data_IF_343515967953
#
_entry.id   IF_343515967953
#
_cell.length_a   1.000
_cell.length_b   1.000
_cell.length_c   1.000
_cell.angle_alpha   90.00
_cell.angle_beta   90.00
_cell.angle_gamma   90.00
#
_symmetry.space_group_name_H-M   'P 1'
#
loop_
_entity.id
_entity.type
_entity.pdbx_description
1 polymer ?
#
# COMPACT_ATOMS: atom_id res chain seq x y z
N UNK A 1 41.98 -4.47 -33.59
CA UNK A 1 41.48 -3.53 -32.57
C UNK A 1 40.25 -3.81 -32.32
N UNK A 2 39.47 -3.42 -30.62
CA UNK A 2 38.29 -3.72 -30.43
C UNK A 2 37.58 -2.70 -30.88
N UNK A 3 36.45 -2.82 -31.28
CA UNK A 3 35.17 -2.37 -31.59
C UNK A 3 34.70 -1.68 -30.43
N UNK A 4 34.63 -0.18 -30.23
CA UNK A 4 33.93 0.24 -29.16
C UNK A 4 32.52 0.11 -29.03
N UNK A 5 31.90 -0.47 -28.11
CA UNK A 5 30.70 -0.68 -27.74
C UNK A 5 29.54 -0.07 -28.13
N UNK A 6 28.78 0.57 -28.88
CA UNK A 6 28.11 1.93 -29.00
C UNK A 6 26.40 1.62 -28.11
N UNK A 7 27.09 2.57 -26.70
CA UNK A 7 26.20 2.74 -25.62
C UNK A 7 25.10 3.75 -25.76
N UNK A 8 23.88 3.21 -25.75
CA UNK A 8 22.83 4.43 -25.69
C UNK A 8 22.82 5.73 -24.34
N UNK A 9 23.51 7.06 -24.68
CA UNK A 9 23.74 7.62 -23.77
C UNK A 9 22.69 8.15 -23.34
N UNK A 10 20.86 7.66 -23.54
CA UNK A 10 20.01 7.75 -22.56
C UNK A 10 19.91 6.65 -21.61
N UNK A 11 20.47 5.45 -21.85
CA UNK A 11 20.71 4.05 -21.17
C UNK A 11 21.16 4.66 -19.40
N UNK A 12 20.04 4.72 -18.53
CA UNK A 12 20.28 4.45 -16.98
C UNK A 12 20.08 3.14 -16.77
N UNK A 13 21.63 2.79 -16.64
CA UNK A 13 21.18 1.18 -16.24
C UNK A 13 20.94 1.30 -14.28
N UNK A 14 19.87 0.52 -14.25
CA UNK A 14 19.53 0.80 -13.02
C UNK A 14 19.71 -1.12 -12.53
N UNK A 15 20.26 -1.03 -11.26
CA UNK A 15 20.23 -2.53 -10.65
C UNK A 15 18.90 -3.75 -10.52
N UNK A 16 18.64 -4.53 -10.31
CA UNK A 16 17.86 -5.39 -10.08
C UNK A 16 17.40 -4.92 -8.35
N UNK A 17 19.04 -4.32 -7.52
CA UNK A 17 18.59 -3.98 -5.85
C UNK A 17 17.51 -2.41 -5.69
N UNK A 18 18.29 -1.52 -7.01
CA UNK A 18 17.49 -0.17 -6.99
C UNK A 18 16.02 -0.05 -7.34
N UNK A 19 15.70 -1.25 -8.24
CA UNK A 19 14.10 -1.37 -8.73
C UNK A 19 13.21 -1.81 -7.69
N UNK A 20 13.97 -3.28 -6.70
CA UNK A 20 13.64 -3.38 -5.82
C UNK A 20 13.38 -2.23 -4.78
N UNK A 21 14.40 -1.62 -4.84
CA UNK A 21 14.46 -0.51 -3.58
C UNK A 21 13.00 0.78 -3.77
N UNK A 22 13.30 0.89 -5.09
CA UNK A 22 12.27 1.89 -5.41
C UNK A 22 10.95 1.51 -5.16
N UNK A 23 10.66 -0.01 -5.77
CA UNK A 23 9.66 -1.09 -5.41
C UNK A 23 9.14 -0.16 -4.19
N UNK A 24 9.73 -0.90 -3.25
CA UNK A 24 9.24 -0.95 -1.40
C UNK A 24 9.26 0.83 -1.17
N UNK A 25 10.02 1.64 -1.70
CA UNK A 25 9.34 2.95 -1.55
C UNK A 25 8.25 3.63 -1.71
N UNK A 26 8.19 3.11 -3.11
CA UNK A 26 6.35 3.45 -3.56
C UNK A 26 5.78 2.74 -2.80
N UNK A 27 5.63 1.65 -2.66
CA UNK A 27 4.98 0.45 -2.02
C UNK A 27 4.52 1.36 -0.78
N UNK A 28 5.36 2.16 0.15
CA UNK A 28 5.34 2.82 1.27
C UNK A 28 4.82 3.71 1.29
N UNK A 29 5.43 4.63 0.61
CA UNK A 29 4.70 6.23 0.48
C UNK A 29 3.14 5.57 0.15
N UNK A 30 2.79 4.75 -1.04
CA UNK A 30 1.74 4.55 -0.92
C UNK A 30 0.70 4.32 0.61
N UNK A 31 1.17 3.20 0.73
CA UNK A 31 0.29 2.96 2.28
C UNK A 31 0.42 4.20 3.11
N UNK A 32 1.21 4.48 3.61
CA UNK A 32 1.46 6.06 4.63
C UNK A 32 0.09 7.22 3.76
N UNK A 33 0.04 7.28 2.73
CA UNK A 33 -0.64 7.92 2.19
C UNK A 33 -2.28 7.86 2.58
N UNK A 34 -2.45 6.68 2.08
CA UNK A 34 -3.62 6.05 2.84
C UNK A 34 -3.97 6.08 4.18
N UNK A 35 -3.08 5.51 4.78
CA UNK A 35 -3.73 5.81 6.20
C UNK A 35 -3.94 7.19 6.85
N UNK A 36 -3.01 8.14 6.14
CA UNK A 36 -3.12 9.25 6.67
C UNK A 36 -4.71 9.50 6.16
N UNK A 37 -5.17 9.40 4.99
CA UNK A 37 -6.41 9.81 4.36
C UNK A 37 -7.39 9.26 5.11
N UNK A 38 -7.29 7.92 5.52
CA UNK A 38 -8.32 7.11 6.62
C UNK A 38 -8.63 7.52 7.70
N UNK A 39 -7.25 7.92 8.41
CA UNK A 39 -7.36 8.51 9.92
C UNK A 39 -8.08 10.29 9.45
N UNK A 40 -7.71 10.79 8.69
CA UNK A 40 -8.08 12.54 8.19
C UNK A 40 -9.72 12.40 8.14
N UNK A 41 -10.20 11.01 7.36
CA UNK A 41 -11.57 11.13 7.54
C UNK A 41 -12.45 10.69 8.70
N UNK A 42 -11.41 9.62 9.41
CA UNK A 42 -12.17 9.19 10.79
C UNK A 42 -12.22 10.59 11.30
N UNK A 43 -11.31 11.11 11.45
CA UNK A 43 -10.85 12.45 12.40
C UNK A 43 -12.35 13.24 12.06
N UNK A 44 -12.58 14.15 10.77
CA UNK A 44 -13.14 15.25 9.99
C UNK A 44 -14.76 14.98 9.89
N UNK A 45 -14.83 13.49 8.99
CA UNK A 45 -16.44 13.21 9.33
C UNK A 45 -16.92 12.16 10.05
N UNK A 46 -16.18 11.50 10.59
CA UNK A 46 -16.96 10.78 11.97
C UNK A 46 -16.57 11.16 13.11
N UNK A 47 -15.54 12.33 13.87
CA UNK A 47 -15.67 12.91 14.96
C UNK A 47 -15.01 12.34 15.83
N UNK A 48 -13.84 11.02 15.23
CA UNK A 48 -12.84 10.25 15.93
C UNK A 48 -11.96 11.28 17.00
N UNK A 49 -11.81 11.42 18.05
CA UNK A 49 -10.99 12.28 18.86
C UNK A 49 -9.93 11.60 18.93
N UNK A 50 -9.18 11.96 19.78
CA UNK A 50 -7.60 11.38 20.00
C UNK A 50 -7.69 9.85 20.36
N UNK A 51 -8.55 9.76 21.38
CA UNK A 51 -8.60 8.05 22.06
C UNK A 51 -9.09 7.23 21.13
N UNK A 52 -10.22 7.37 19.69
CA UNK A 52 -10.78 6.57 18.88
C UNK A 52 -9.54 6.18 18.29
N UNK A 53 -9.01 7.27 17.57
CA UNK A 53 -7.62 7.61 16.74
C UNK A 53 -7.40 6.06 17.07
N UNK A 54 -6.42 6.45 18.05
CA UNK A 54 -5.42 5.43 18.52
C UNK A 54 -5.66 4.16 18.83
N UNK A 55 -6.81 3.78 19.07
CA UNK A 55 -7.64 2.18 19.45
C UNK A 55 -7.77 2.05 18.08
N UNK A 56 -8.07 2.48 16.95
CA UNK A 56 -8.03 2.27 15.22
C UNK A 56 -6.72 1.63 14.87
N UNK A 57 -5.79 2.68 15.34
CA UNK A 57 -4.72 2.40 14.88
C UNK A 57 -3.81 1.33 15.93
N UNK A 58 -4.15 1.10 16.98
CA UNK A 58 -3.75 -0.07 17.30
C UNK A 58 -4.46 -1.79 16.60
N UNK A 59 -5.68 -1.31 16.79
CA UNK A 59 -6.56 -2.37 16.29
C UNK A 59 -5.29 -2.99 14.69
N UNK A 60 -5.40 -1.79 13.87
CA UNK A 60 -4.86 -2.23 12.80
C UNK A 60 -3.71 -2.55 12.59
N UNK A 61 -2.77 -2.15 13.53
CA UNK A 61 -1.58 -2.58 13.71
C UNK A 61 -1.93 -4.13 14.44
N UNK A 62 -2.01 -4.77 14.97
CA UNK A 62 -2.54 -5.92 15.58
C UNK A 62 -3.20 -6.42 13.99
N UNK A 63 -4.28 -6.24 13.19
CA UNK A 63 -4.43 -6.64 12.04
C UNK A 63 -3.10 -7.42 10.83
N UNK A 64 -2.72 -6.24 10.68
CA UNK A 64 -1.15 -6.15 9.84
C UNK A 64 -0.29 -7.27 10.42
N UNK A 65 -0.26 -7.51 12.22
CA UNK A 65 0.69 -8.03 12.44
C UNK A 65 -0.12 -9.79 12.58
N UNK A 66 -1.32 -9.76 12.76
CA UNK A 66 -1.98 -11.07 12.45
C UNK A 66 -1.54 -11.66 10.79
N UNK A 67 -1.67 -10.82 9.69
CA UNK A 67 -1.18 -10.93 7.98
C UNK A 67 0.15 -11.30 8.53
N UNK A 68 1.01 -10.50 8.35
CA UNK A 68 2.86 -10.78 8.72
C UNK A 68 2.85 -12.23 9.41
N UNK A 69 2.87 -12.46 10.37
CA UNK A 69 2.55 -13.92 11.25
C UNK A 69 1.93 -15.01 10.21
N UNK A 70 1.25 -14.97 9.19
CA UNK A 70 0.22 -15.86 8.57
C UNK A 70 -1.03 -16.63 9.35
N UNK A 71 -1.57 -15.87 9.83
CA UNK A 71 -2.63 -16.05 10.88
C UNK A 71 -4.05 -15.48 9.79
N UNK A 72 -3.80 -14.40 9.31
CA UNK A 72 -4.83 -14.23 8.24
C UNK A 72 -4.18 -13.68 6.99
N UNK A 73 -5.11 -13.85 6.11
CA UNK A 73 -4.89 -13.50 4.32
C UNK A 73 -5.46 -12.44 4.29
N UNK A 74 -4.95 -11.57 3.11
CA UNK A 74 -5.50 -9.99 2.92
C UNK A 74 -6.66 -10.52 1.89
N UNK A 75 -6.31 -11.24 0.68
CA UNK A 75 -7.24 -11.68 0.07
C UNK A 75 -8.47 -12.29 0.57
N UNK A 76 -8.65 -12.76 2.03
CA UNK A 76 -9.54 -13.33 2.50
C UNK A 76 -9.94 -12.12 3.40
N UNK A 77 -9.62 -11.98 3.76
CA UNK A 77 -10.08 -9.92 4.81
C UNK A 77 -11.04 -9.60 3.31
N UNK A 78 -10.53 -9.18 2.09
CA UNK A 78 -11.19 -9.10 1.01
C UNK A 78 -12.22 -9.48 0.90
N UNK A 79 -12.55 -10.77 0.37
CA UNK A 79 -13.62 -11.40 0.30
C UNK A 79 -14.69 -11.75 1.37
N UNK A 80 -14.35 -11.54 2.57
CA UNK A 80 -15.29 -11.43 3.88
C UNK A 80 -16.06 -9.57 3.55
N UNK A 81 -15.15 -8.43 3.27
CA UNK A 81 -15.73 -7.30 3.00
C UNK A 81 -16.85 -7.11 1.69
N UNK A 82 -16.33 -8.04 1.03
CA UNK A 82 -17.44 -8.04 -0.07
C UNK A 82 -18.45 -8.80 -0.03
N UNK A 83 -17.99 -10.02 0.73
CA UNK A 83 -19.84 -10.87 1.19
C UNK A 83 -20.19 -10.85 2.70
N UNK A 84 -19.77 -10.14 2.96
CA UNK A 84 -20.47 -9.74 4.63
C UNK A 84 -21.43 -8.36 4.23
N UNK A 85 -20.14 -7.24 3.52
CA UNK A 85 -20.36 -5.96 3.44
C UNK A 85 -20.62 -4.83 2.14
N UNK A 86 -20.57 -5.96 1.28
CA UNK A 86 -21.01 -5.66 -0.19
C UNK A 86 -20.07 -4.69 -0.48
N UNK A 87 -19.07 -4.27 0.39
CA UNK A 87 -17.72 -3.52 -0.32
C UNK A 87 -16.43 -4.70 -1.08
N UNK A 88 -16.50 -3.82 -2.38
CA UNK A 88 -15.31 -4.35 -2.90
C UNK A 88 -14.21 -3.54 -3.00
N UNK A 89 -12.78 -3.91 -2.88
CA UNK A 89 -11.51 -2.94 -3.14
C UNK A 89 -10.47 -3.09 -3.69
N UNK A 90 -11.13 -2.47 -4.85
CA UNK A 90 -10.03 -2.22 -5.58
C UNK A 90 -8.49 -1.02 -5.42
N UNK A 91 -7.71 -1.35 -5.55
CA UNK A 91 -6.70 -1.18 -4.96
C UNK A 91 -6.57 0.62 -4.88
N UNK A 92 -6.19 1.54 -3.97
CA UNK A 92 -5.66 3.00 -4.33
C UNK A 92 -5.02 3.45 -5.41
N UNK A 93 -5.81 3.85 -6.50
CA UNK A 93 -5.26 4.59 -7.94
C UNK A 93 -5.11 3.58 -8.87
N UNK A 94 -6.02 2.35 -8.61
CA UNK A 94 -6.81 1.83 -9.75
C UNK A 94 -7.96 1.92 -10.75
N UNK A 95 -8.15 3.86 -10.59
CA UNK A 95 -8.79 3.77 -11.76
C UNK A 95 -8.80 3.98 -13.01
N UNK A 96 -8.79 2.13 -13.84
CA UNK A 96 -8.47 2.16 -15.35
C UNK A 96 -9.61 2.88 -16.40
N UNK A 97 -8.93 3.20 -17.06
CA UNK A 97 -9.86 5.09 -18.14
C UNK A 97 -10.81 4.04 -18.80
N UNK A 98 -11.74 4.62 -18.72
CA UNK A 98 -13.37 4.16 -19.64
C UNK A 98 -13.24 5.19 -20.44
#
# INVERSE_FOLDING_TARGET
>A
MSKSKKVNPRRRPATRADVEKAKRQATGEAVEIALVLAMSVLHDKWGFGVTRLKRFWEQLNSYSDSVVLGYASVPDMRAVLKDEMGIEFTGFGGHENE
#
